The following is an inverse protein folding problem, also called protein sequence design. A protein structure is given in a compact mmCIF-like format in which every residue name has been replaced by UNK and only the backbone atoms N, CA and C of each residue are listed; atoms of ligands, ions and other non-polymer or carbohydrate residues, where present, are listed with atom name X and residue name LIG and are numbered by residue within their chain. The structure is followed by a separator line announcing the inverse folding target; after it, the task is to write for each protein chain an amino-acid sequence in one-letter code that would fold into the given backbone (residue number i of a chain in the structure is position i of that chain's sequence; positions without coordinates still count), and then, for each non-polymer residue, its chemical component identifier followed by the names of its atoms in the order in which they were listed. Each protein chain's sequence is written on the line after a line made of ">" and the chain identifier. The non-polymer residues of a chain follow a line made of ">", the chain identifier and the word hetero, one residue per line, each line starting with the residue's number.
data_IF_555508958018
#
_entry.id   IF_555508958018
#
_cell.length_a   1.000
_cell.length_b   1.000
_cell.length_c   1.000
_cell.angle_alpha   90.00
_cell.angle_beta   90.00
_cell.angle_gamma   90.00
#
_symmetry.space_group_name_H-M   'P 1'
#
loop_
_entity.id
_entity.type
_entity.pdbx_description
1 polymer ?
#
# COMPACT_ATOMS: atom_id res chain seq x y z
N UNK A 1 16.75 3.54 11.41
CA UNK A 1 15.74 2.65 10.73
C UNK A 1 14.85 3.29 10.99
N UNK A 2 13.83 3.96 10.11
CA UNK A 2 12.15 4.36 10.86
C UNK A 2 11.88 3.09 10.81
N UNK A 3 11.80 2.20 11.75
CA UNK A 3 10.74 0.63 12.27
C UNK A 3 9.27 1.48 12.62
N UNK A 4 8.23 1.50 11.96
CA UNK A 4 7.12 2.01 12.94
C UNK A 4 6.12 2.31 11.58
N UNK A 5 6.36 2.58 10.03
CA UNK A 5 5.30 2.57 9.00
C UNK A 5 4.76 1.49 8.38
N UNK A 6 4.25 1.48 8.50
CA UNK A 6 3.06 0.14 6.90
C UNK A 6 2.67 0.37 5.99
N UNK A 7 3.05 -0.01 5.03
CA UNK A 7 2.70 0.54 3.08
C UNK A 7 1.48 -0.07 3.47
N UNK A 8 0.13 0.47 2.51
CA UNK A 8 -0.95 0.63 2.38
C UNK A 8 -1.17 0.97 1.16
N UNK A 9 -2.07 -0.01 0.42
CA UNK A 9 -2.87 0.69 -0.85
C UNK A 9 -4.35 1.48 -0.02
N UNK A 10 -4.61 2.83 -0.49
CA UNK A 10 -5.81 3.54 -0.56
C UNK A 10 -7.23 2.40 -1.48
N UNK A 11 -8.10 2.61 -0.98
CA UNK A 11 -9.35 1.91 -1.26
C UNK A 11 -10.21 3.16 -2.22
N UNK A 12 -10.40 4.40 -0.95
CA UNK A 12 -11.04 5.54 -1.41
C UNK A 12 -9.71 6.74 -1.63
N UNK A 13 -10.36 7.87 -1.71
CA UNK A 13 -9.86 9.53 -2.11
C UNK A 13 -9.18 9.34 -0.48
N UNK A 14 -8.03 9.59 0.04
CA UNK A 14 -7.92 10.32 1.36
C UNK A 14 -6.95 11.30 1.46
N UNK A 15 -7.54 12.57 2.32
CA UNK A 15 -6.62 13.87 1.56
C UNK A 15 -5.97 14.26 0.30
N UNK A 16 -4.98 14.01 0.03
CA UNK A 16 -4.65 14.55 -1.22
C UNK A 16 -4.14 13.51 -2.22
N UNK A 17 -4.55 12.00 -1.58
CA UNK A 17 -3.85 10.40 -2.03
C UNK A 17 -4.75 10.44 -3.17
N UNK A 18 -4.85 9.61 -4.02
CA UNK A 18 -6.37 9.08 -4.71
C UNK A 18 -6.29 8.03 -4.83
N UNK A 19 -7.77 7.46 -4.88
CA UNK A 19 -8.04 5.83 -4.51
C UNK A 19 -6.50 4.99 -5.55
N UNK A 20 -5.98 3.73 -4.89
CA UNK A 20 -4.62 2.83 -5.92
C UNK A 20 -3.17 3.62 -5.39
N UNK A 21 -3.30 4.89 -4.91
CA UNK A 21 -2.40 5.72 -4.13
C UNK A 21 -1.52 4.47 -2.75
N UNK A 22 -0.33 4.42 -3.57
CA UNK A 22 0.38 3.49 -1.70
C UNK A 22 1.72 5.04 -1.13
N UNK A 23 1.09 4.44 0.25
CA UNK A 23 1.42 5.34 1.26
C UNK A 23 1.84 4.36 2.36
N UNK A 24 2.72 5.41 3.00
CA UNK A 24 3.60 4.71 4.12
C UNK A 24 2.39 5.57 5.46
N UNK A 25 1.87 4.37 6.25
CA UNK A 25 0.86 4.82 7.59
C UNK A 25 1.51 4.42 8.98
N UNK A 26 1.15 5.00 10.13
CA UNK A 26 1.35 4.21 10.99
C UNK A 26 0.11 3.07 11.77
N UNK A 27 0.77 1.64 12.10
CA UNK A 27 0.31 1.09 12.16
C UNK A 27 -0.98 1.12 13.35
N UNK A 28 -1.27 2.17 13.89
CA UNK A 28 -2.11 2.21 15.10
C UNK A 28 -3.30 3.25 14.08
N UNK A 29 -3.01 4.34 12.83
CA UNK A 29 -4.17 4.23 12.05
C UNK A 29 -4.15 3.42 10.61
N UNK A 30 -3.21 2.68 10.42
CA UNK A 30 -3.77 1.33 9.70
C UNK A 30 -4.94 0.62 9.92
N UNK A 31 -4.84 0.17 11.03
CA UNK A 31 -6.00 -0.74 12.16
C UNK A 31 -7.28 0.00 11.47
N UNK A 32 -7.19 1.50 11.82
CA UNK A 32 -8.30 2.45 11.35
C UNK A 32 -9.08 2.71 9.83
N UNK A 33 -7.70 3.24 9.49
CA UNK A 33 -8.38 2.75 7.44
C UNK A 33 -8.66 1.87 7.49
N UNK A 34 -8.14 0.38 7.82
CA UNK A 34 -8.46 -0.85 6.92
C UNK A 34 -10.42 -1.36 7.92
N UNK A 35 -10.35 -1.04 8.74
CA UNK A 35 -11.82 -1.65 9.49
C UNK A 35 -12.59 -0.23 8.32
N UNK A 36 -12.37 1.09 8.60
CA UNK A 36 -13.27 1.39 7.67
C UNK A 36 -13.30 1.19 6.26
N UNK A 37 -12.47 0.41 6.00
CA UNK A 37 -13.02 0.03 4.03
C UNK A 37 -12.03 1.17 3.67
N UNK A 38 -11.20 2.43 4.04
CA UNK A 38 -10.22 3.42 3.21
C UNK A 38 -9.35 2.68 2.93
N UNK A 39 -8.47 2.19 3.51
CA UNK A 39 -7.23 1.58 2.88
C UNK A 39 -7.34 -0.37 3.35
N UNK A 40 -6.38 -0.64 2.49
CA UNK A 40 -5.51 -2.00 2.93
C UNK A 40 -4.56 -2.34 2.73
N UNK A 41 -3.97 -2.89 4.15
CA UNK A 41 -2.90 -3.70 4.61
C UNK A 41 -2.41 -4.44 3.27
N UNK A 42 -0.86 -3.80 2.90
CA UNK A 42 -0.25 -4.43 2.25
C UNK A 42 -0.24 -5.91 1.26
N UNK A 43 -1.00 -4.95 0.06
CA UNK A 43 -1.10 -5.84 -1.01
C UNK A 43 -0.17 -4.66 -2.08
N UNK A 44 0.99 -4.87 -1.44
CA UNK A 44 2.21 -4.62 -2.38
C UNK A 44 1.78 -5.80 -3.35
N UNK A 45 1.11 -5.82 -4.50
CA UNK A 45 1.18 -6.50 -5.92
C UNK A 45 2.80 -6.18 -6.15
N UNK A 46 3.80 -7.17 -5.84
CA UNK A 46 4.92 -7.52 -6.23
C UNK A 46 4.59 -7.41 -7.64
N UNK A 47 4.78 -6.18 -8.75
CA UNK A 47 4.23 -5.91 -9.84
C UNK A 47 4.85 -6.72 -10.31
N UNK A 48 3.87 -7.80 -10.80
CA UNK A 48 4.48 -9.36 -11.31
C UNK A 48 5.88 -9.29 -11.91
N UNK A 49 5.83 -9.78 -11.61
CA UNK A 49 7.77 -10.46 -11.44
C UNK A 49 7.81 -10.16 -13.01
N UNK A 50 8.45 -8.95 -13.33
CA UNK A 50 8.87 -8.96 -15.01
C UNK A 50 9.60 -9.96 -15.47
N UNK A 51 9.12 -10.90 -16.53
CA UNK A 51 9.10 -12.29 -16.77
C UNK A 51 11.09 -11.72 -17.34
N UNK A 52 11.56 -12.07 -16.38
CA UNK A 52 13.29 -12.53 -16.88
C UNK A 52 13.27 -13.43 -17.93
N UNK A 53 13.55 -13.27 -19.25
CA UNK A 53 13.56 -13.52 -20.48
C UNK A 53 14.06 -12.52 -21.09
N UNK A 54 14.45 -12.14 -22.20
CA UNK A 54 15.71 -13.64 -22.60
C UNK A 54 17.07 -13.29 -22.91
N UNK A 55 18.24 -14.11 -22.70
CA UNK A 55 19.05 -13.94 -22.79
C UNK A 55 19.34 -14.70 -24.53
N UNK A 56 19.67 -14.11 -25.32
CA UNK A 56 20.19 -14.86 -26.76
C UNK A 56 20.45 -13.39 -27.51
#
# INVERSE_FOLDING_TARGET
>A
MSEGLEKVTLKKKWGKWTPGAVIDVDPKRLENLVDRGIAVAGVVKTSKKRKEGNDA
#
